data_IF_847424644779
#
_entry.id   IF_847424644779
#
_cell.length_a   1.000
_cell.length_b   1.000
_cell.length_c   1.000
_cell.angle_alpha   90.00
_cell.angle_beta   90.00
_cell.angle_gamma   90.00
#
_symmetry.space_group_name_H-M   'P 1'
#
loop_
_entity.id
_entity.type
_entity.pdbx_description
1 polymer ?
#
# COMPACT_ATOMS: atom_id res chain seq x y z
N UNK A 1 -32.04 16.74 -34.53
CA UNK A 1 -31.26 17.16 -33.68
C UNK A 1 -31.17 16.76 -32.48
N UNK A 2 -30.17 15.62 -32.27
CA UNK A 2 -30.03 15.03 -30.65
C UNK A 2 -28.93 16.07 -30.29
N UNK A 3 -28.93 16.69 -29.14
CA UNK A 3 -27.86 17.44 -28.18
C UNK A 3 -27.28 16.79 -27.81
N UNK A 4 -25.90 17.09 -27.86
CA UNK A 4 -24.38 16.48 -27.24
C UNK A 4 -24.46 16.92 -25.68
N UNK A 5 -24.78 16.38 -25.23
CA UNK A 5 -24.70 16.55 -23.53
C UNK A 5 -22.80 16.46 -23.48
N UNK A 6 -22.48 17.08 -22.64
CA UNK A 6 -21.03 16.99 -21.83
C UNK A 6 -20.69 15.74 -21.97
N UNK A 7 -19.65 15.44 -22.70
CA UNK A 7 -18.65 13.95 -22.40
C UNK A 7 -17.92 14.20 -21.11
N UNK A 8 -18.32 13.47 -20.00
CA UNK A 8 -17.83 13.02 -18.40
C UNK A 8 -16.43 12.99 -18.95
N UNK A 9 -15.08 13.80 -18.89
CA UNK A 9 -13.76 13.66 -19.04
C UNK A 9 -14.26 12.82 -18.02
N UNK A 10 -13.31 11.63 -18.17
CA UNK A 10 -12.49 10.71 -17.10
C UNK A 10 -11.58 11.14 -16.77
N UNK A 11 -11.13 11.31 -15.13
CA UNK A 11 -10.15 12.31 -14.55
C UNK A 11 -9.20 10.77 -14.87
N UNK A 12 -8.30 11.35 -16.00
CA UNK A 12 -7.04 10.44 -15.80
C UNK A 12 -5.86 11.09 -14.36
N UNK A 13 -6.36 9.29 -13.34
CA UNK A 13 -5.49 9.61 -12.48
C UNK A 13 -3.84 9.21 -12.72
N UNK A 14 -3.24 10.46 -12.97
CA UNK A 14 -1.95 10.43 -12.98
C UNK A 14 -1.45 9.34 -11.52
N UNK A 15 -1.05 8.42 -11.92
CA UNK A 15 -0.24 7.66 -10.88
C UNK A 15 0.92 7.84 -10.65
N UNK A 16 1.70 8.57 -9.33
CA UNK A 16 2.95 8.82 -8.83
C UNK A 16 3.22 7.40 -8.47
N UNK A 17 4.24 7.25 -9.07
CA UNK A 17 5.31 5.86 -8.54
C UNK A 17 5.29 6.28 -6.77
N UNK A 18 5.43 5.39 -6.20
CA UNK A 18 5.87 5.33 -4.81
C UNK A 18 7.19 4.49 -4.34
N UNK A 19 7.94 4.75 -3.79
CA UNK A 19 8.98 3.76 -3.41
C UNK A 19 8.97 3.12 -2.09
N UNK A 20 8.41 2.03 -1.48
CA UNK A 20 8.41 1.11 -0.42
C UNK A 20 9.34 0.21 -0.13
N UNK A 21 9.68 -0.15 1.38
CA UNK A 21 10.28 -1.04 1.76
C UNK A 21 9.58 -1.89 2.80
N UNK A 22 9.68 -3.03 2.41
CA UNK A 22 9.11 -4.52 3.08
C UNK A 22 10.05 -4.79 3.63
N UNK A 23 9.41 -5.64 5.06
CA UNK A 23 10.87 -6.51 6.08
C UNK A 23 10.79 -7.74 6.33
N UNK A 24 10.86 -8.59 5.72
CA UNK A 24 10.91 -10.27 5.87
C UNK A 24 11.54 -10.21 6.74
N UNK A 25 10.73 -10.80 8.29
CA UNK A 25 11.28 -10.88 9.53
C UNK A 25 11.10 -12.59 9.87
N UNK A 26 12.44 -13.03 9.73
CA UNK A 26 12.30 -14.60 9.93
C UNK A 26 12.67 -15.12 11.26
N UNK A 27 11.86 -15.95 11.98
CA UNK A 27 12.61 -16.90 13.12
C UNK A 27 13.48 -17.91 12.93
N UNK A 28 13.93 -17.88 14.33
CA UNK A 28 14.79 -19.49 14.21
C UNK A 28 14.09 -21.04 13.25
N UNK A 29 12.68 -20.80 13.19
CA UNK A 29 12.38 -21.79 12.87
C UNK A 29 11.69 -21.68 11.32
N UNK A 30 12.30 -20.30 10.68
CA UNK A 30 11.96 -20.12 9.04
C UNK A 30 10.40 -19.95 9.22
N UNK A 31 9.67 -18.97 9.96
CA UNK A 31 8.65 -18.73 10.11
C UNK A 31 8.50 -16.88 9.41
N UNK A 32 7.79 -16.73 8.93
CA UNK A 32 7.56 -15.13 8.62
C UNK A 32 6.68 -14.44 9.35
N UNK A 33 7.38 -13.19 10.27
CA UNK A 33 6.17 -12.31 10.93
C UNK A 33 5.35 -11.79 9.48
N UNK A 34 4.17 -11.24 10.00
CA UNK A 34 3.08 -11.03 9.12
C UNK A 34 2.11 -10.09 10.15
N UNK A 35 1.47 -9.05 9.61
CA UNK A 35 0.89 -8.26 10.49
C UNK A 35 -0.47 -9.02 9.88
N UNK A 36 -1.88 -9.14 10.38
CA UNK A 36 -3.23 -9.12 9.76
C UNK A 36 -3.99 -7.95 10.25
N UNK A 37 -4.05 -7.26 9.22
CA UNK A 37 -4.57 -5.89 8.60
C UNK A 37 -6.74 -6.54 8.69
N UNK A 38 -7.58 -5.95 9.05
CA UNK A 38 -8.49 -6.14 9.31
C UNK A 38 -9.28 -4.58 8.51
N UNK A 39 -10.40 -4.38 7.63
CA UNK A 39 -11.19 -3.20 7.29
C UNK A 39 -11.82 -2.78 8.42
N UNK A 40 -11.61 -1.59 9.19
CA UNK A 40 -12.41 -1.30 10.12
C UNK A 40 -13.90 -1.22 9.65
N UNK A 41 -14.72 -1.33 8.86
CA UNK A 41 -16.04 -1.15 7.82
C UNK A 41 -16.01 -2.53 7.65
N UNK A 42 -15.58 -3.46 7.82
CA UNK A 42 -15.92 -4.72 7.16
C UNK A 42 -15.02 -5.69 7.66
N UNK A 43 -15.43 -6.13 8.99
CA UNK A 43 -14.68 -7.02 9.91
C UNK A 43 -14.53 -8.82 8.67
N UNK A 44 -15.55 -8.98 8.30
CA UNK A 44 -14.94 -10.45 7.19
C UNK A 44 -13.90 -9.91 6.02
N UNK A 45 -13.61 -8.77 5.91
CA UNK A 45 -12.62 -8.04 5.02
C UNK A 45 -10.90 -8.20 5.63
N UNK A 46 -10.08 -8.87 5.76
CA UNK A 46 -9.17 -9.33 6.69
C UNK A 46 -7.71 -9.69 5.46
N UNK A 47 -6.70 -9.07 5.52
CA UNK A 47 -5.70 -9.46 4.52
C UNK A 47 -4.13 -9.69 5.48
N UNK A 48 -3.51 -10.71 5.20
CA UNK A 48 -2.05 -10.65 5.60
C UNK A 48 -1.08 -9.47 4.92
N UNK A 49 -0.42 -9.07 5.07
CA UNK A 49 0.72 -8.26 4.91
C UNK A 49 2.09 -8.11 5.80
N UNK A 50 3.02 -7.91 4.65
CA UNK A 50 4.25 -7.70 5.25
C UNK A 50 4.87 -6.08 6.11
N UNK A 51 5.42 -6.10 7.39
CA UNK A 51 5.33 -5.07 7.96
C UNK A 51 6.30 -3.83 7.17
N UNK A 52 6.47 -2.61 6.77
CA UNK A 52 6.92 -1.69 6.35
C UNK A 52 6.08 -0.86 6.10
N UNK A 53 6.63 0.47 5.20
CA UNK A 53 6.38 1.53 5.10
C UNK A 53 6.67 2.48 3.64
N UNK A 54 6.14 3.31 2.98
CA UNK A 54 6.29 3.97 2.53
C UNK A 54 7.88 5.14 2.48
N UNK A 55 8.79 5.22 1.70
CA UNK A 55 9.73 5.50 1.51
C UNK A 55 9.44 7.54 1.46
N UNK A 56 9.86 8.20 2.39
CA UNK A 56 9.27 9.78 2.28
C UNK A 56 11.04 10.45 1.10
N UNK A 57 10.64 11.22 0.65
CA UNK A 57 11.58 11.82 -0.13
C UNK A 57 12.62 12.01 0.63
N UNK A 58 13.90 11.46 0.29
CA UNK A 58 15.28 11.92 0.98
C UNK A 58 15.65 10.89 2.31
N UNK A 59 15.02 9.64 2.74
CA UNK A 59 15.23 8.87 3.45
C UNK A 59 15.37 7.44 2.76
N UNK A 60 17.21 6.93 3.72
CA UNK A 60 17.57 6.16 3.24
C UNK A 60 17.09 4.63 3.41
N UNK A 61 16.60 4.28 2.28
CA UNK A 61 16.21 2.70 1.71
C UNK A 61 16.41 1.85 3.48
N UNK A 62 17.54 1.58 3.90
CA UNK A 62 18.25 0.87 4.74
C UNK A 62 17.87 1.54 6.23
N UNK A 63 18.02 2.94 6.37
CA UNK A 63 17.53 3.47 7.62
C UNK A 63 16.26 3.57 8.08
N UNK A 64 15.53 3.06 7.29
CA UNK A 64 13.78 3.21 7.84
C UNK A 64 13.60 2.25 8.95
N UNK A 65 13.46 2.80 10.00
CA UNK A 65 13.16 2.35 10.81
C UNK A 65 11.81 1.82 11.28
N UNK A 66 11.09 0.71 11.34
CA UNK A 66 10.36 -0.21 11.91
C UNK A 66 8.94 0.77 12.47
N UNK A 67 8.44 1.21 11.49
CA UNK A 67 6.86 1.70 12.73
C UNK A 67 6.40 0.34 12.86
#
# INVERSE_FOLDING_TARGET
MPASGPAHAVPTRTTTPRIGARVLLLDPADRVLLIHALDPTDPDHHWWELPGGGLDDGEDPQRCPRS
#
